data_IF_671079843379
#
_entry.id   IF_671079843379
#
_cell.length_a   1.000
_cell.length_b   1.000
_cell.length_c   1.000
_cell.angle_alpha   90.00
_cell.angle_beta   90.00
_cell.angle_gamma   90.00
#
_symmetry.space_group_name_H-M   'P 1'
#
loop_
_entity.id
_entity.type
_entity.pdbx_description
1 polymer ?
#
# COMPACT_ATOMS: atom_id res chain seq x y z
N UNK A 1 -13.76 -6.86 30.48
CA UNK A 1 -12.93 -6.91 28.98
C UNK A 1 -11.63 -7.61 29.64
N UNK A 2 -11.79 -8.99 29.34
CA UNK A 2 -10.80 -10.27 29.73
C UNK A 2 -9.10 -9.99 28.58
N UNK A 3 -7.70 -9.36 29.40
CA UNK A 3 -6.78 -9.22 28.84
C UNK A 3 -6.43 -9.98 27.91
N UNK A 4 -6.76 -11.26 28.65
CA UNK A 4 -5.95 -12.67 27.85
C UNK A 4 -6.57 -13.00 26.55
N UNK A 5 -8.14 -12.55 26.23
CA UNK A 5 -8.39 -12.76 25.06
C UNK A 5 -8.29 -11.63 23.88
N UNK A 6 -8.04 -10.41 24.26
CA UNK A 6 -7.33 -9.61 23.77
C UNK A 6 -5.49 -9.38 22.77
N UNK A 7 -5.05 -10.42 23.85
CA UNK A 7 -3.82 -10.82 23.34
C UNK A 7 -3.89 -11.83 22.34
N UNK A 8 -4.33 -12.72 22.60
CA UNK A 8 -4.74 -14.01 21.58
C UNK A 8 -4.86 -13.33 19.87
N UNK A 9 -6.11 -12.12 20.18
CA UNK A 9 -6.49 -11.90 18.59
C UNK A 9 -4.92 -11.18 18.24
N UNK A 10 -4.58 -10.76 19.04
CA UNK A 10 -3.28 -9.30 18.55
C UNK A 10 -1.99 -10.54 18.53
N UNK A 11 -1.77 -11.97 18.77
CA UNK A 11 -0.84 -13.02 17.95
C UNK A 11 -1.57 -13.19 16.82
N UNK A 12 -2.72 -13.73 16.66
CA UNK A 12 -3.58 -14.14 15.43
C UNK A 12 -2.84 -13.23 14.40
N UNK A 13 -3.36 -11.68 14.63
CA UNK A 13 -2.82 -10.68 13.62
C UNK A 13 -1.83 -11.03 13.05
N UNK A 14 -0.84 -11.09 13.99
CA UNK A 14 0.49 -10.92 14.09
C UNK A 14 0.88 -11.79 12.75
N UNK A 15 0.46 -13.17 13.55
CA UNK A 15 0.92 -14.66 12.55
C UNK A 15 0.27 -14.09 11.13
N UNK A 16 -1.27 -14.35 10.65
CA UNK A 16 -2.12 -13.87 9.60
C UNK A 16 -0.57 -12.65 8.75
N UNK A 17 0.03 -11.58 9.62
CA UNK A 17 0.73 -10.49 8.66
C UNK A 17 2.28 -11.18 8.31
N UNK A 18 2.36 -12.19 9.38
CA UNK A 18 3.40 -13.13 8.88
C UNK A 18 3.88 -13.75 7.51
N UNK A 19 2.79 -14.38 7.85
CA UNK A 19 2.38 -15.47 6.36
C UNK A 19 1.63 -15.02 5.13
N UNK A 20 1.19 -13.94 5.19
CA UNK A 20 0.96 -12.93 3.81
C UNK A 20 2.06 -12.15 3.87
N UNK A 21 3.29 -12.32 4.16
CA UNK A 21 4.52 -11.58 3.70
C UNK A 21 4.02 -9.94 3.80
N UNK A 22 3.38 -9.26 4.87
CA UNK A 22 2.51 -8.14 4.92
C UNK A 22 3.26 -7.38 5.36
N UNK A 23 4.27 -7.66 6.84
CA UNK A 23 5.14 -6.93 7.65
C UNK A 23 6.27 -6.34 6.85
N UNK A 24 7.18 -7.04 5.91
CA UNK A 24 7.68 -6.22 5.34
C UNK A 24 7.60 -5.23 4.76
N UNK A 25 6.27 -4.55 4.05
CA UNK A 25 5.39 -4.13 3.61
C UNK A 25 5.53 -3.06 4.44
N UNK A 26 4.75 -3.23 5.35
CA UNK A 26 4.62 -2.47 6.77
C UNK A 26 5.74 -1.94 7.31
N UNK A 27 6.74 -2.71 7.73
CA UNK A 27 8.30 -2.50 8.15
C UNK A 27 8.99 -1.54 6.81
N UNK A 28 8.92 -1.59 5.64
CA UNK A 28 9.34 -0.39 4.67
C UNK A 28 8.52 0.88 4.85
N UNK A 29 7.45 0.97 5.11
CA UNK A 29 6.60 2.36 5.18
C UNK A 29 6.93 2.54 6.43
N UNK A 30 6.85 1.64 7.71
CA UNK A 30 7.05 2.11 9.04
C UNK A 30 8.60 2.20 9.78
N UNK A 31 9.40 1.71 8.72
CA UNK A 31 10.92 1.66 9.39
C UNK A 31 11.63 2.30 9.10
N UNK A 32 11.84 3.35 8.10
CA UNK A 32 13.36 4.22 7.80
C UNK A 32 13.21 5.42 7.04
N UNK A 33 13.38 6.47 7.70
CA UNK A 33 14.28 7.47 7.51
C UNK A 33 15.64 7.39 7.21
N UNK A 34 16.43 6.27 6.94
CA UNK A 34 17.59 6.93 6.26
C UNK A 34 17.33 6.16 4.46
N UNK A 35 18.01 7.23 4.13
CA UNK A 35 19.32 7.34 2.97
C UNK A 35 19.09 6.16 1.93
N UNK A 36 18.08 5.48 1.42
CA UNK A 36 17.87 4.84 0.71
C UNK A 36 17.21 5.02 -0.60
N UNK A 37 17.04 6.59 -0.80
CA UNK A 37 16.50 7.25 -1.71
C UNK A 37 17.39 6.51 -3.60
N UNK A 38 18.13 6.47 -3.57
CA UNK A 38 18.94 5.51 -5.00
C UNK A 38 18.79 4.46 -5.14
N UNK A 39 16.93 4.11 -4.49
CA UNK A 39 16.95 2.87 -4.88
C UNK A 39 15.84 2.50 -5.25
N UNK A 40 14.99 1.58 -5.77
CA UNK A 40 14.03 1.52 -6.83
C UNK A 40 12.93 1.11 -5.37
N UNK A 41 13.14 0.11 -4.59
CA UNK A 41 12.58 0.72 -3.56
C UNK A 41 12.10 1.59 -2.54
N UNK A 42 13.15 2.88 -3.04
CA UNK A 42 12.94 3.95 -1.85
C UNK A 42 12.15 4.70 -2.91
N UNK A 43 12.15 4.79 -4.28
CA UNK A 43 11.31 5.27 -5.10
C UNK A 43 9.59 4.79 -4.78
N UNK A 44 9.50 3.86 -4.69
CA UNK A 44 8.43 3.29 -4.57
C UNK A 44 7.60 3.54 -2.96
N UNK A 45 8.54 3.90 -2.41
CA UNK A 45 8.18 3.96 -1.00
C UNK A 45 7.58 5.26 -0.95
N UNK A 46 8.66 6.63 -1.37
CA UNK A 46 8.58 8.07 -1.43
C UNK A 46 7.10 8.27 -2.66
N UNK A 47 6.85 7.34 -3.74
CA UNK A 47 5.75 7.20 -4.04
C UNK A 47 4.06 6.79 -3.30
N UNK A 48 4.01 6.19 -2.37
CA UNK A 48 3.22 5.69 -1.75
C UNK A 48 3.41 6.39 -0.75
N UNK A 49 4.43 7.38 0.21
CA UNK A 49 4.13 7.99 1.27
C UNK A 49 3.73 9.62 0.59
N UNK A 50 4.38 9.79 -1.09
CA UNK A 50 3.30 11.29 -1.64
C UNK A 50 1.88 10.87 -1.76
N UNK A 51 1.42 9.36 -2.50
CA UNK A 51 -0.09 9.20 -2.35
C UNK A 51 -0.88 9.35 -1.06
N UNK A 52 -0.11 8.99 -0.07
CA UNK A 52 -1.01 8.99 1.46
C UNK A 52 -1.15 10.63 2.08
N UNK A 53 0.08 11.01 1.79
CA UNK A 53 -0.47 12.77 2.07
C UNK A 53 -0.97 13.31 1.19
N UNK A 54 -1.01 13.67 -0.31
CA UNK A 54 -2.26 13.91 -1.21
C UNK A 54 -3.19 13.65 -1.27
N UNK A 55 -3.68 12.39 -0.77
CA UNK A 55 -5.11 11.46 -0.33
C UNK A 55 -5.67 12.68 0.56
N UNK A 56 -4.74 12.83 2.10
CA UNK A 56 -5.63 13.16 2.97
C UNK A 56 -6.15 14.51 2.64
N UNK A 57 -5.50 15.37 1.73
CA UNK A 57 -6.11 16.72 0.84
C UNK A 57 -7.41 16.37 0.51
N UNK A 58 -7.81 15.41 -0.34
CA UNK A 58 -8.64 14.81 -0.98
C UNK A 58 -9.80 14.35 -0.50
N UNK A 59 -9.35 13.97 0.92
CA UNK A 59 -10.85 12.85 1.92
C UNK A 59 -11.80 13.97 2.04
N UNK A 60 -11.58 14.73 2.24
CA UNK A 60 -12.50 16.26 2.62
C UNK A 60 -13.23 16.60 1.54
N UNK A 61 -13.29 16.53 0.42
CA UNK A 61 -14.18 16.53 -0.68
C UNK A 61 -15.08 15.19 -1.16
N UNK A 62 -15.56 14.28 -0.43
CA UNK A 62 -16.81 13.53 -0.14
C UNK A 62 -16.85 12.66 -2.09
N UNK A 63 -15.82 13.15 -2.89
CA UNK A 63 -16.13 12.67 -3.82
C UNK A 63 -15.79 10.91 -4.49
N UNK A 64 -17.10 10.04 -4.76
CA UNK A 64 -16.83 9.20 -5.26
C UNK A 64 -16.51 8.76 -6.48
N UNK A 65 -15.29 7.84 -6.81
CA UNK A 65 -14.98 7.87 -7.81
C UNK A 65 -15.67 6.36 -9.00
N UNK A 66 -16.23 6.81 -9.71
CA UNK A 66 -16.92 6.22 -10.52
C UNK A 66 -16.03 4.92 -11.73
N UNK A 67 -16.93 4.01 -11.95
CA UNK A 67 -15.87 3.30 -13.01
C UNK A 67 -15.58 3.95 -14.23
N UNK A 68 -16.49 5.42 -15.03
CA UNK A 68 -16.27 5.58 -15.83
C UNK A 68 -15.45 6.99 -15.85
N UNK A 69 -14.88 7.53 -14.70
CA UNK A 69 -14.21 8.35 -14.23
C UNK A 69 -12.56 7.53 -14.32
N UNK A 70 -12.97 6.52 -13.50
CA UNK A 70 -11.61 5.68 -13.29
C UNK A 70 -10.64 5.54 -14.80
N UNK A 71 -11.68 4.73 -15.89
CA UNK A 71 -11.38 4.58 -16.93
C UNK A 71 -11.13 6.09 -17.80
N UNK A 72 -11.17 7.26 -17.44
CA UNK A 72 -11.13 8.59 -18.19
C UNK A 72 -9.37 8.75 -17.05
N UNK A 73 -9.52 8.46 -15.95
CA UNK A 73 -8.44 8.55 -15.24
C UNK A 73 -7.07 7.36 -15.36
N UNK A 74 -7.27 6.43 -16.56
CA UNK A 74 -5.74 5.16 -16.89
C UNK A 74 -5.98 5.77 -17.95
N UNK A 75 -6.25 7.09 -18.79
CA UNK A 75 -5.91 7.66 -20.29
C UNK A 75 -4.53 8.66 -19.25
N UNK A 76 -4.18 8.89 -18.05
CA UNK A 76 -3.45 9.77 -17.78
C UNK A 76 -2.25 9.45 -17.16
N UNK A 77 -1.02 9.32 -17.72
CA UNK A 77 0.33 8.32 -17.97
C UNK A 77 0.81 8.22 -17.09
N UNK A 78 0.85 9.38 -15.60
CA UNK A 78 1.37 8.79 -14.55
C UNK A 78 0.27 7.85 -13.76
N UNK A 79 -1.12 7.83 -13.51
CA UNK A 79 -2.06 7.00 -13.04
C UNK A 79 -1.98 5.54 -13.72
N UNK A 80 -1.65 5.78 -15.35
CA UNK A 80 -1.49 4.54 -15.81
C UNK A 80 -0.01 3.54 -15.39
N UNK A 81 0.94 3.80 -15.06
CA UNK A 81 2.27 3.88 -14.71
C UNK A 81 2.11 2.66 -13.08
N UNK A 82 1.24 3.61 -12.71
CA UNK A 82 1.33 3.36 -11.30
C UNK A 82 0.33 1.83 -11.08
N UNK A 83 -0.89 1.76 -12.10
CA UNK A 83 -1.46 0.74 -11.76
C UNK A 83 -1.05 -0.09 -12.44
N UNK A 84 -0.36 -0.28 -13.92
CA UNK A 84 0.60 -1.10 -14.59
C UNK A 84 1.25 -1.92 -13.83
N UNK A 85 2.21 -1.00 -12.90
CA UNK A 85 2.88 -1.72 -11.70
C UNK A 85 2.07 -2.16 -10.59
N UNK A 86 1.47 -1.67 -9.81
CA UNK A 86 0.17 -2.46 -9.34
C UNK A 86 -0.25 -3.70 -9.86
N UNK A 87 -0.73 -3.68 -10.70
CA UNK A 87 -1.39 -5.32 -11.23
C UNK A 87 0.19 -6.02 -11.70
N UNK A 88 1.12 -5.92 -11.92
CA UNK A 88 2.45 -6.65 -12.61
C UNK A 88 2.96 -7.38 -11.10
N UNK A 89 3.06 -6.44 -9.83
CA UNK A 89 3.39 -6.60 -8.43
C UNK A 89 2.21 -7.58 -7.86
N UNK A 90 0.60 -7.56 -8.06
CA UNK A 90 -0.26 -8.35 -7.64
C UNK A 90 0.00 -9.83 -8.20
N UNK A 91 -0.27 -9.65 -9.83
CA UNK A 91 0.58 -11.22 -10.68
C UNK A 91 1.65 -11.73 -10.23
N UNK A 92 2.78 -10.98 -9.88
CA UNK A 92 4.07 -11.79 -9.27
C UNK A 92 3.48 -12.42 -8.10
N UNK A 93 3.21 -11.85 -6.97
CA UNK A 93 2.25 -11.84 -6.11
C UNK A 93 1.72 -13.50 -5.95
N UNK A 94 0.73 -13.11 -6.54
CA UNK A 94 -0.53 -14.47 -7.10
C UNK A 94 0.61 -15.93 -7.50
N UNK A 95 1.86 -15.78 -8.12
CA UNK A 95 2.56 -16.71 -9.06
C UNK A 95 3.50 -17.48 -8.00
N UNK A 96 3.15 -16.52 -6.46
CA UNK A 96 4.12 -17.20 -5.58
C UNK A 96 3.80 -17.58 -4.46
N UNK A 97 2.28 -17.80 -4.36
CA UNK A 97 1.37 -18.30 -3.59
C UNK A 97 0.87 -19.97 -4.25
#
# INVERSE_FOLDING_TARGET
MNHKEDLYDLVEIIKVLKEKNILPVITAILTKNDNNDSTEIGKITNGIKKGVESSMESLNAGKELNTFQLMKLMKDPDINRAITFLLAFLKGMGKSL
#
